data_IF_524089632505
#
_entry.id   IF_524089632505
#
_cell.length_a   1.000
_cell.length_b   1.000
_cell.length_c   1.000
_cell.angle_alpha   90.00
_cell.angle_beta   90.00
_cell.angle_gamma   90.00
#
_symmetry.space_group_name_H-M   'P 1'
#
loop_
_entity.id
_entity.type
_entity.pdbx_description
1 polymer ?
#
# COMPACT_ATOMS: atom_id res chain seq x y z
N UNK A 1 -7.72 -5.21 2.94
CA UNK A 1 -6.37 -6.03 2.50
C UNK A 1 -5.69 -6.88 2.10
N UNK A 2 -6.44 -8.21 2.81
CA UNK A 2 -6.23 -9.39 2.80
C UNK A 2 -6.59 -10.20 1.64
N UNK A 3 -8.03 -10.51 1.74
CA UNK A 3 -8.34 -10.57 -0.10
C UNK A 3 -8.19 -9.82 -0.95
N UNK A 4 -7.28 -8.86 -0.80
CA UNK A 4 -7.42 -8.07 -2.69
C UNK A 4 -6.13 -8.17 -2.41
N UNK A 5 -4.98 -8.24 -1.63
CA UNK A 5 -3.95 -8.43 -1.65
C UNK A 5 -3.40 -10.28 -2.39
N UNK A 6 -4.23 -11.30 -1.87
CA UNK A 6 -4.37 -12.24 -2.28
C UNK A 6 -5.20 -12.75 -3.65
N UNK A 7 -6.11 -11.96 -4.28
CA UNK A 7 -6.80 -11.58 -5.34
C UNK A 7 -5.57 -11.35 -6.20
N UNK A 8 -5.21 -10.39 -5.97
CA UNK A 8 -4.08 -9.45 -6.92
C UNK A 8 -3.08 -10.09 -7.18
N UNK A 9 -2.76 -11.63 -6.52
CA UNK A 9 -1.78 -12.56 -6.78
C UNK A 9 -0.43 -12.28 -5.78
N UNK A 10 -0.04 -11.18 -5.50
CA UNK A 10 1.00 -11.20 -4.84
C UNK A 10 1.44 -11.76 -3.83
N UNK A 11 -0.01 -12.63 -2.69
CA UNK A 11 0.77 -14.10 -2.26
C UNK A 11 -0.65 -15.18 -2.33
N UNK A 12 -0.24 -16.26 -1.99
CA UNK A 12 -1.44 -17.39 -2.34
C UNK A 12 -2.43 -17.05 -1.26
N UNK A 13 -3.34 -17.33 -1.78
CA UNK A 13 -4.76 -17.33 -1.28
C UNK A 13 -4.66 -18.19 0.01
N UNK A 14 -4.71 -17.63 0.95
CA UNK A 14 -5.17 -18.41 2.83
C UNK A 14 -3.51 -18.12 3.08
N UNK A 15 -2.60 -17.42 2.28
CA UNK A 15 -1.29 -17.45 3.00
C UNK A 15 -0.86 -15.97 3.63
N UNK A 16 -1.83 -14.87 3.19
CA UNK A 16 -1.28 -14.02 3.80
C UNK A 16 -0.63 -13.86 5.28
N UNK A 17 -0.94 -14.25 6.03
CA UNK A 17 -0.88 -14.40 7.49
C UNK A 17 0.93 -14.83 7.56
N UNK A 18 0.87 -15.19 6.85
CA UNK A 18 2.72 -15.76 6.82
C UNK A 18 3.54 -15.09 5.90
N UNK A 19 2.66 -14.62 5.00
CA UNK A 19 3.11 -13.94 3.99
C UNK A 19 3.68 -12.45 4.20
N UNK A 20 2.82 -12.14 4.61
CA UNK A 20 3.08 -10.20 5.50
C UNK A 20 4.16 -10.18 6.77
N UNK A 21 4.53 -11.20 7.10
CA UNK A 21 5.67 -11.52 7.80
C UNK A 21 6.09 -10.49 8.95
N UNK A 22 4.94 -10.34 9.95
CA UNK A 22 4.65 -9.61 10.76
C UNK A 22 4.85 -7.89 10.34
N UNK A 23 3.98 -7.43 9.06
CA UNK A 23 4.44 -6.22 8.62
C UNK A 23 5.34 -5.87 8.05
N UNK A 24 6.48 -6.95 7.79
CA UNK A 24 7.96 -6.46 7.04
C UNK A 24 7.99 -6.51 5.82
N UNK A 25 6.89 -6.68 5.24
CA UNK A 25 6.49 -6.79 3.75
C UNK A 25 6.12 -5.38 3.37
N UNK A 26 5.29 -4.50 3.51
CA UNK A 26 4.14 -3.48 3.80
C UNK A 26 4.40 -2.55 3.96
N UNK A 27 5.54 -2.60 4.93
CA UNK A 27 5.64 -0.90 5.02
C UNK A 27 6.59 -0.12 3.91
N UNK A 28 6.02 1.12 4.15
CA UNK A 28 6.70 2.38 2.76
C UNK A 28 8.04 1.80 2.02
N UNK A 29 9.01 1.10 2.56
CA UNK A 29 10.35 0.81 2.07
C UNK A 29 10.51 -0.62 1.95
N UNK A 30 9.06 -1.15 2.01
CA UNK A 30 9.24 -2.89 1.62
C UNK A 30 8.88 -3.44 0.46
N UNK A 31 8.55 -4.85 0.04
CA UNK A 31 8.46 -5.44 -0.92
C UNK A 31 7.23 -5.05 -1.47
N UNK A 32 6.26 -4.80 -0.95
CA UNK A 32 5.02 -3.81 -1.23
C UNK A 32 4.26 -3.11 -0.32
N UNK A 33 4.57 -2.10 -0.69
CA UNK A 33 4.04 -0.86 0.14
C UNK A 33 2.38 -0.85 -0.31
N UNK A 34 2.15 -0.75 0.35
CA UNK A 34 0.39 -0.70 0.96
C UNK A 34 -0.16 -0.41 2.63
N UNK A 35 -1.28 0.70 1.94
CA UNK A 35 -1.55 1.33 3.29
C UNK A 35 -0.80 1.91 3.60
N UNK A 36 0.12 2.94 3.39
CA UNK A 36 1.22 3.61 3.43
C UNK A 36 0.57 4.88 4.92
N UNK A 37 -0.54 5.41 4.66
CA UNK A 37 -1.20 6.61 5.57
C UNK A 37 -1.51 5.74 6.67
N UNK A 38 -1.77 4.65 6.73
CA UNK A 38 -2.06 4.04 8.12
C UNK A 38 -3.55 2.83 7.38
N UNK A 39 -4.34 3.35 6.50
CA UNK A 39 -5.37 2.82 6.16
C UNK A 39 -6.39 2.47 6.81
N UNK A 40 -7.66 1.74 6.69
CA UNK A 40 -8.59 2.84 7.80
C UNK A 40 -8.67 1.93 9.28
N UNK A 41 -7.81 0.93 10.08
CA UNK A 41 -7.12 0.84 11.11
C UNK A 41 -6.75 2.23 11.40
N UNK A 42 -5.83 3.04 11.19
CA UNK A 42 -5.20 3.88 11.57
C UNK A 42 -6.04 5.51 11.52
N UNK A 43 -6.16 5.58 9.81
CA UNK A 43 -6.71 6.88 9.58
C UNK A 43 -8.38 7.01 10.04
N UNK A 44 -8.89 5.84 10.00
CA UNK A 44 -10.34 5.51 9.72
C UNK A 44 -11.13 5.77 8.27
N UNK A 45 -12.17 5.42 8.20
CA UNK A 45 -12.91 5.09 7.02
C UNK A 45 -13.33 6.00 6.79
N UNK A 46 -12.92 6.96 5.42
CA UNK A 46 -13.65 8.10 4.52
C UNK A 46 -13.86 7.88 3.57
N UNK A 47 -14.85 6.60 3.61
CA UNK A 47 -15.89 6.49 2.28
C UNK A 47 -14.74 6.11 0.88
N UNK A 48 -13.15 5.39 1.44
CA UNK A 48 -12.19 4.87 0.34
C UNK A 48 -11.27 6.42 -0.14
N UNK A 49 -11.90 7.39 0.12
CA UNK A 49 -11.20 8.68 -0.16
C UNK A 49 -10.16 9.23 0.07
N UNK A 50 -9.38 8.56 1.28
CA UNK A 50 -8.28 8.42 2.46
C UNK A 50 -7.49 7.24 1.04
N UNK A 51 -7.60 6.73 0.65
CA UNK A 51 -7.01 5.84 -0.86
C UNK A 51 -6.40 6.64 -1.31
N UNK A 52 -7.19 7.46 -2.21
CA UNK A 52 -7.41 8.14 -3.55
C UNK A 52 -6.37 9.36 -2.37
N UNK A 53 -6.52 10.07 -1.44
CA UNK A 53 -5.36 11.18 -1.13
C UNK A 53 -4.39 10.72 -1.08
N UNK A 54 -4.34 9.37 -0.29
CA UNK A 54 -2.92 8.62 -0.67
C UNK A 54 -1.92 8.45 -1.94
N UNK A 55 -3.32 8.08 -2.97
CA UNK A 55 -2.16 7.65 -3.54
C UNK A 55 -1.56 9.10 -4.56
N UNK A 56 -2.96 10.30 -4.48
CA UNK A 56 -1.90 11.74 -4.60
C UNK A 56 -0.94 12.00 -4.29
N UNK A 57 -0.76 12.11 -2.87
CA UNK A 57 0.35 12.43 -2.23
C UNK A 57 1.62 11.49 -2.42
N UNK A 58 1.77 10.20 -2.57
CA UNK A 58 2.74 9.38 -3.16
C UNK A 58 3.25 9.74 -4.50
N UNK A 59 2.09 9.51 -5.27
CA UNK A 59 2.14 9.41 -6.87
C UNK A 59 2.61 11.01 -7.72
N UNK A 60 2.04 12.09 -7.37
CA UNK A 60 1.60 12.89 -7.80
C UNK A 60 2.31 14.69 -7.03
N UNK A 61 2.36 14.07 -5.93
CA UNK A 61 2.89 15.62 -4.95
C UNK A 61 4.34 15.54 -4.74
N UNK A 62 4.67 14.09 -4.37
CA UNK A 62 5.94 13.37 -3.64
C UNK A 62 5.80 13.95 -2.49
N UNK A 63 4.89 14.10 -1.31
CA UNK A 63 4.52 15.01 0.24
C UNK A 63 3.76 14.29 0.91
N UNK A 64 4.21 12.92 0.89
CA UNK A 64 3.66 11.95 1.92
C UNK A 64 4.85 11.60 2.89
N UNK A 65 5.78 12.64 2.97
CA UNK A 65 7.07 13.34 4.15
C UNK A 65 7.51 12.06 4.68
N UNK A 66 7.59 11.33 6.07
CA UNK A 66 8.10 9.82 6.39
C UNK A 66 8.01 8.72 5.26
N UNK A 67 6.47 9.09 5.25
CA UNK A 67 6.28 7.41 4.61
C UNK A 67 6.01 7.60 2.86
N UNK A 68 6.74 8.46 2.11
CA UNK A 68 7.04 8.36 0.93
C UNK A 68 7.50 7.43 0.74
N UNK A 69 7.56 6.84 -0.19
CA UNK A 69 7.40 5.16 -0.69
C UNK A 69 8.73 6.20 -2.16
N UNK A 70 9.74 5.38 -1.92
CA UNK A 70 10.88 5.83 -2.83
C UNK A 70 10.31 5.17 -4.40
N UNK A 71 10.91 6.26 -5.06
CA UNK A 71 10.25 5.88 -6.88
C UNK A 71 8.88 5.52 -6.91
N UNK A 72 8.03 6.17 -6.80
CA UNK A 72 6.73 5.39 -6.31
C UNK A 72 5.72 6.03 -7.86
N UNK A 73 5.55 5.02 -8.59
CA UNK A 73 4.95 4.58 -10.11
C UNK A 73 3.88 3.76 -9.96
N UNK A 74 2.59 4.31 -11.22
CA UNK A 74 1.86 3.25 -11.57
C UNK A 74 2.12 1.98 -11.86
N UNK A 75 1.44 1.05 -11.81
CA UNK A 75 1.60 -0.44 -12.39
C UNK A 75 1.33 0.00 -13.57
N UNK A 76 1.87 -0.80 -14.25
CA UNK A 76 1.93 -0.75 -16.44
C UNK A 76 2.57 0.28 -16.89
N UNK A 77 2.97 1.52 -15.96
CA UNK A 77 4.06 2.54 -16.54
C UNK A 77 5.36 2.18 -16.95
N UNK A 78 5.15 1.59 -18.48
CA UNK A 78 6.70 1.20 -19.19
C UNK A 78 8.06 2.59 -19.23
N UNK A 79 8.43 2.48 -19.03
CA UNK A 79 9.75 3.32 -19.82
C UNK A 79 9.87 2.18 -21.06
#
# INVERSE_FOLDING_TARGET
MVTSIETLGFCKIDDFGDWVDEGRRIGPRCELPANTGGGHLAEGPVHGLQLLTEAVLQLLCGDAGERQVPDAKVSGERE
#
